data_IF_508238899126
#
_entry.id   IF_508238899126
#
_cell.length_a   1.000
_cell.length_b   1.000
_cell.length_c   1.000
_cell.angle_alpha   90.00
_cell.angle_beta   90.00
_cell.angle_gamma   90.00
#
_symmetry.space_group_name_H-M   'P 1'
#
loop_
_entity.id
_entity.type
_entity.pdbx_description
1 polymer ?
#
# COMPACT_ATOMS: atom_id res chain seq x y z
N UNK A 1 -1.70 9.87 0.66
CA UNK A 1 -0.51 10.24 -0.27
C UNK A 1 -0.24 9.01 -0.12
N UNK A 2 0.49 9.55 -1.43
CA UNK A 2 1.40 8.11 -2.10
C UNK A 2 2.84 7.82 -1.64
N UNK A 3 3.45 8.66 -0.95
CA UNK A 3 4.91 8.87 -0.50
C UNK A 3 4.95 8.36 0.23
N UNK A 4 4.31 8.20 1.78
CA UNK A 4 4.65 7.41 3.12
C UNK A 4 3.73 6.10 3.75
N UNK A 5 4.86 5.67 4.19
CA UNK A 5 4.03 4.68 5.19
C UNK A 5 3.28 4.61 6.48
N UNK A 6 2.40 5.27 7.44
CA UNK A 6 1.92 5.69 8.77
C UNK A 6 1.55 4.76 9.38
N UNK A 7 1.82 3.87 10.75
CA UNK A 7 0.97 3.39 11.34
C UNK A 7 0.59 4.16 12.71
N UNK A 8 -0.50 3.73 13.45
CA UNK A 8 -1.08 4.38 14.65
C UNK A 8 -1.55 3.49 15.43
N UNK A 9 -1.35 3.31 16.60
CA UNK A 9 -1.67 2.12 17.28
C UNK A 9 -2.73 3.23 18.46
N UNK A 10 -4.50 3.00 18.83
CA UNK A 10 -5.05 3.58 19.54
C UNK A 10 -5.69 2.90 20.46
N UNK A 11 -5.67 3.91 21.42
CA UNK A 11 -6.24 3.04 22.70
C UNK A 11 -7.67 3.97 22.73
N UNK A 12 -9.07 3.08 22.92
CA UNK A 12 -10.58 3.60 22.87
C UNK A 12 -10.85 3.55 23.90
N UNK A 13 -11.25 4.63 24.91
CA UNK A 13 -11.64 4.02 25.98
C UNK A 13 -13.62 5.16 26.28
N UNK A 14 -14.27 4.27 26.83
CA UNK A 14 -15.39 4.71 27.70
C UNK A 14 -15.42 5.57 28.50
N UNK A 15 -15.25 6.65 28.80
CA UNK A 15 -15.00 7.16 30.29
C UNK A 15 -16.46 8.20 30.59
N UNK A 16 -16.84 7.52 31.57
CA UNK A 16 -18.56 8.16 31.62
C UNK A 16 -19.33 8.76 30.53
N UNK A 17 -19.84 7.22 29.84
CA UNK A 17 -20.48 7.59 28.55
C UNK A 17 -19.44 8.15 27.65
N UNK A 18 -18.20 8.70 27.40
CA UNK A 18 -18.05 9.79 26.64
C UNK A 18 -17.23 8.61 26.06
N UNK A 19 -16.67 8.79 24.58
CA UNK A 19 -15.61 7.94 23.83
C UNK A 19 -14.48 8.91 24.00
N UNK A 20 -13.16 8.38 24.81
CA UNK A 20 -11.91 9.15 24.51
C UNK A 20 -10.93 8.24 23.62
N UNK A 21 -9.88 8.72 23.05
CA UNK A 21 -9.31 8.25 22.03
C UNK A 21 -7.51 8.86 22.94
N UNK A 22 -6.71 7.80 22.74
CA UNK A 22 -5.28 7.68 23.10
C UNK A 22 -4.41 7.50 21.81
N UNK A 23 -3.18 7.95 21.32
CA UNK A 23 -2.64 7.48 20.59
C UNK A 23 -1.32 7.35 21.35
N UNK A 24 -1.10 5.39 21.49
CA UNK A 24 -0.38 5.12 22.08
C UNK A 24 1.25 5.18 21.42
N UNK A 25 0.87 5.01 20.49
CA UNK A 25 2.55 5.29 19.28
C UNK A 25 1.88 5.37 18.18
N UNK A 26 2.59 6.09 17.42
CA UNK A 26 3.52 6.05 15.81
C UNK A 26 4.63 5.76 15.29
N UNK A 27 4.43 5.27 14.24
CA UNK A 27 5.76 5.14 13.41
C UNK A 27 5.49 4.95 12.00
N UNK A 28 6.53 4.56 11.07
CA UNK A 28 6.51 4.64 9.57
C UNK A 28 7.53 4.73 9.21
N UNK A 29 7.55 5.18 7.83
CA UNK A 29 8.46 5.44 6.84
C UNK A 29 8.01 6.20 5.81
N UNK A 30 8.77 7.39 5.86
CA UNK A 30 8.41 8.54 4.81
C UNK A 30 8.89 8.15 3.50
N UNK A 31 9.67 7.34 3.33
CA UNK A 31 10.60 6.93 2.20
C UNK A 31 9.63 5.78 1.76
N UNK A 32 8.43 5.22 1.78
CA UNK A 32 7.69 4.08 1.97
C UNK A 32 6.56 4.53 0.94
N UNK A 33 6.12 4.54 0.14
CA UNK A 33 4.81 4.99 -0.32
C UNK A 33 4.23 3.98 -1.96
N UNK A 34 3.28 4.01 -2.19
CA UNK A 34 2.43 3.76 -3.76
C UNK A 34 3.69 4.21 -5.06
N UNK A 35 4.19 5.31 -4.67
CA UNK A 35 4.96 5.88 -5.64
C UNK A 35 6.30 4.93 -5.65
N UNK A 36 7.21 4.46 -4.90
CA UNK A 36 7.77 3.86 -4.74
C UNK A 36 7.79 2.00 -5.28
N UNK A 37 6.19 1.82 -4.94
CA UNK A 37 6.05 0.45 -5.83
C UNK A 37 5.56 1.02 -7.64
N UNK A 38 5.00 1.87 -7.74
CA UNK A 38 5.31 2.59 -8.94
C UNK A 38 6.46 2.48 -9.97
N UNK A 39 7.85 2.93 -9.17
CA UNK A 39 9.00 3.60 -9.94
C UNK A 39 9.24 1.18 -10.12
N UNK A 40 9.24 0.44 -9.17
CA UNK A 40 9.48 -0.87 -9.46
C UNK A 40 8.61 -1.28 -10.85
N UNK A 41 7.55 -0.64 -11.05
CA UNK A 41 7.07 -0.72 -12.39
C UNK A 41 7.45 -0.53 -13.49
N UNK A 42 7.69 0.97 -13.58
CA UNK A 42 8.25 1.68 -14.59
C UNK A 42 10.09 1.42 -14.76
N UNK A 43 10.67 0.80 -13.60
CA UNK A 43 12.12 0.40 -14.09
C UNK A 43 12.22 -1.41 -15.10
N UNK A 44 10.56 -2.11 -14.50
CA UNK A 44 10.41 -3.23 -15.13
C UNK A 44 10.10 -3.58 -16.48
N UNK A 45 9.54 -1.90 -16.57
CA UNK A 45 9.05 -1.76 -18.35
C UNK A 45 10.11 -1.47 -19.02
N UNK A 46 10.46 -0.40 -18.29
CA UNK A 46 12.15 -0.06 -19.44
C UNK A 46 13.19 -0.87 -19.67
N UNK A 47 13.33 -2.32 -18.46
CA UNK A 47 14.33 -3.24 -18.82
C UNK A 47 13.96 -4.05 -19.84
N UNK A 48 12.74 -4.53 -19.64
CA UNK A 48 12.04 -5.23 -20.95
C UNK A 48 12.00 -4.85 -21.90
N UNK A 49 11.25 -3.26 -21.90
CA UNK A 49 11.44 -2.63 -23.49
C UNK A 49 12.96 -2.56 -24.14
N UNK A 50 13.67 -2.42 -23.44
CA UNK A 50 15.28 -2.17 -23.78
C UNK A 50 15.74 -3.91 -24.60
N UNK A 51 15.63 -4.92 -23.64
CA UNK A 51 15.65 -5.85 -24.04
C UNK A 51 15.03 -6.54 -25.15
N UNK A 52 13.71 -6.05 -26.16
CA UNK A 52 12.93 -6.60 -26.80
C UNK A 52 13.41 -5.42 -27.88
N UNK A 53 13.28 -3.81 -27.88
CA UNK A 53 13.45 -3.34 -28.81
C UNK A 53 14.57 -2.69 -29.02
N UNK A 54 15.73 -2.96 -28.18
CA UNK A 54 17.07 -1.75 -27.95
C UNK A 54 17.16 -0.89 -27.23
N UNK A 55 16.03 0.04 -27.03
CA UNK A 55 15.76 1.44 -26.36
C UNK A 55 15.76 1.33 -25.08
N UNK A 56 16.46 2.30 -24.59
CA UNK A 56 16.58 3.25 -23.58
C UNK A 56 15.56 4.05 -23.43
N UNK A 57 14.26 3.63 -22.68
CA UNK A 57 13.25 4.72 -22.28
C UNK A 57 13.36 5.50 -20.75
N UNK A 58 14.30 5.34 -20.47
CA UNK A 58 14.94 6.50 -18.95
C UNK A 58 15.55 7.44 -19.61
N UNK A 59 15.65 7.72 -20.78
CA UNK A 59 16.27 9.23 -21.42
C UNK A 59 15.19 10.06 -21.85
N UNK A 60 13.76 9.30 -22.45
CA UNK A 60 12.87 10.13 -22.49
C UNK A 60 11.83 10.85 -22.05
N UNK A 61 12.07 11.60 -21.22
CA UNK A 61 10.84 12.32 -20.57
C UNK A 61 9.35 12.20 -20.89
N UNK A 62 9.22 12.35 -22.14
CA UNK A 62 7.64 12.11 -22.48
C UNK A 62 7.21 10.39 -22.25
N UNK A 63 8.24 9.94 -22.70
CA UNK A 63 7.91 8.48 -21.99
C UNK A 63 7.83 7.84 -20.69
N UNK A 64 9.20 8.86 -19.94
CA UNK A 64 8.84 8.39 -18.88
C UNK A 64 7.23 8.73 -18.17
N UNK A 65 6.58 10.35 -18.00
CA UNK A 65 5.74 10.37 -18.05
C UNK A 65 4.53 9.35 -18.33
N UNK A 66 4.01 9.50 -19.08
CA UNK A 66 3.44 7.84 -19.79
C UNK A 66 3.24 6.72 -19.27
N UNK A 67 5.21 5.89 -18.92
CA UNK A 67 5.22 4.77 -18.36
C UNK A 67 4.68 5.42 -16.52
N UNK A 68 4.77 6.59 -15.94
CA UNK A 68 4.11 6.68 -14.71
C UNK A 68 3.07 6.91 -14.64
N UNK A 69 1.93 7.01 -15.40
CA UNK A 69 0.33 6.79 -15.48
C UNK A 69 0.42 5.35 -15.97
N UNK A 70 1.34 4.93 -16.69
CA UNK A 70 0.51 3.18 -16.70
C UNK A 70 0.61 2.35 -15.96
N UNK A 71 2.15 2.56 -15.22
CA UNK A 71 2.30 1.67 -14.34
C UNK A 71 1.48 2.00 -12.89
N UNK A 72 1.10 3.09 -12.82
CA UNK A 72 0.09 3.42 -11.31
C UNK A 72 -1.34 2.80 -11.58
N UNK A 73 -1.65 2.61 -13.31
CA UNK A 73 -3.28 2.13 -13.16
C UNK A 73 -3.14 0.55 -13.62
N UNK A 74 -1.77 0.56 -14.32
CA UNK A 74 -1.36 -1.31 -13.84
C UNK A 74 -1.53 -1.89 -12.56
N UNK A 75 -1.11 -1.14 -11.26
CA UNK A 75 -1.03 -1.51 -10.16
C UNK A 75 -2.21 -1.67 -9.69
N UNK A 76 -3.01 -0.86 -9.76
CA UNK A 76 -4.21 -0.09 -9.50
C UNK A 76 -5.04 -1.90 -9.86
N UNK A 77 -5.31 -1.81 -11.49
CA UNK A 77 -6.09 -2.82 -11.76
C UNK A 77 -6.04 -3.84 -11.48
N UNK A 78 -4.51 -5.13 -11.35
CA UNK A 78 -3.77 -5.32 -10.12
C UNK A 78 -4.38 -5.94 -8.90
N UNK A 79 -4.36 -5.41 -8.44
CA UNK A 79 -5.41 -5.33 -7.00
C UNK A 79 -6.77 -5.75 -7.07
N UNK A 80 -7.56 -6.21 -8.04
CA UNK A 80 -8.86 -6.66 -8.32
C UNK A 80 -8.84 -7.72 -9.99
N UNK A 81 -7.31 -7.42 -10.28
CA UNK A 81 -7.30 -8.92 -11.35
C UNK A 81 -6.34 -9.49 -11.49
N UNK A 82 -6.08 -10.72 -12.13
CA UNK A 82 -4.60 -11.30 -11.37
C UNK A 82 -3.49 -10.86 -12.53
N UNK A 83 -3.83 -10.27 -13.91
CA UNK A 83 -3.17 -9.82 -15.02
C UNK A 83 -3.88 -8.44 -15.99
N UNK A 84 -2.77 -7.79 -16.68
CA UNK A 84 -3.23 -6.62 -16.83
C UNK A 84 -2.25 -6.06 -18.57
N UNK A 85 -2.88 -5.53 -19.19
CA UNK A 85 -1.98 -4.83 -20.53
C UNK A 85 -1.83 -3.57 -20.37
N UNK A 86 -0.27 -3.76 -20.61
CA UNK A 86 0.21 -2.13 -20.88
C UNK A 86 0.50 -2.10 -22.23
N UNK A 87 -0.21 -1.21 -22.93
CA UNK A 87 -0.30 -0.75 -23.94
C UNK A 87 0.16 1.01 -24.28
N UNK A 88 1.33 1.03 -24.83
CA UNK A 88 1.49 2.27 -24.88
C UNK A 88 2.10 2.49 -26.43
N UNK A 89 1.27 2.60 -27.49
CA UNK A 89 1.58 2.77 -28.61
C UNK A 89 2.16 3.99 -28.84
N UNK A 90 3.17 4.15 -29.76
CA UNK A 90 4.18 5.13 -30.01
C UNK A 90 4.80 5.99 -28.79
N UNK A 91 5.38 5.47 -28.12
CA UNK A 91 6.01 5.10 -26.70
C UNK A 91 7.25 6.23 -27.17
N UNK A 92 8.07 6.09 -28.04
CA UNK A 92 9.30 6.31 -28.88
C UNK A 92 9.70 6.23 -30.28
N UNK A 93 10.52 7.30 -30.58
CA UNK A 93 10.82 6.57 -32.04
C UNK A 93 12.40 6.25 -32.10
N UNK A 94 13.05 5.78 -32.92
CA UNK A 94 14.53 5.57 -33.41
C UNK A 94 15.15 5.83 -34.96
N UNK A 95 15.81 6.00 -35.14
CA UNK A 95 15.94 5.87 -36.82
C UNK A 95 15.12 4.94 -37.87
N UNK A 96 14.82 3.73 -36.95
CA UNK A 96 14.09 3.28 -37.68
C UNK A 96 12.67 3.24 -37.79
N UNK A 97 11.93 4.39 -36.97
CA UNK A 97 11.20 4.50 -36.85
C UNK A 97 10.52 4.92 -35.51
N UNK A 98 8.42 5.02 -35.54
CA UNK A 98 7.89 5.04 -34.21
C UNK A 98 8.21 3.43 -33.70
N UNK A 99 8.14 3.56 -32.28
CA UNK A 99 8.09 1.87 -31.40
C UNK A 99 7.09 2.11 -30.40
N UNK A 100 6.72 0.80 -30.39
CA UNK A 100 5.02 0.59 -29.74
C UNK A 100 5.42 -0.50 -28.24
N UNK A 101 5.09 0.19 -27.14
CA UNK A 101 5.17 -0.21 -25.58
C UNK A 101 3.87 -1.65 -25.82
N UNK A 102 3.98 -2.69 -25.78
CA UNK A 102 2.79 -4.06 -25.79
C UNK A 102 3.37 -4.87 -24.67
N UNK A 103 3.07 -4.77 -23.65
CA UNK A 103 3.50 -5.61 -22.26
C UNK A 103 2.50 -6.00 -21.33
N UNK A 104 2.29 -7.67 -21.09
CA UNK A 104 1.27 -8.15 -20.34
C UNK A 104 2.20 -8.02 -19.02
N UNK A 105 1.37 -7.95 -17.97
CA UNK A 105 2.29 -7.76 -16.35
C UNK A 105 0.74 -8.44 -15.61
N UNK A 106 1.34 -9.16 -14.67
CA UNK A 106 0.74 -10.03 -13.88
C UNK A 106 1.23 -10.01 -12.56
N UNK A 107 -0.28 -10.26 -11.38
CA UNK A 107 -0.55 -9.85 -10.09
C UNK A 107 1.23 -10.63 -9.46
N UNK A 108 1.59 -11.82 -9.69
CA UNK A 108 2.55 -12.66 -9.47
C UNK A 108 3.80 -12.00 -9.60
N UNK A 109 4.14 -11.03 -10.61
CA UNK A 109 5.30 -10.10 -11.70
C UNK A 109 5.50 -9.13 -10.23
N UNK A 110 3.85 -7.91 -10.50
CA UNK A 110 4.47 -7.32 -9.44
C UNK A 110 4.32 -7.66 -8.38
N UNK A 111 4.08 -8.37 -7.81
CA UNK A 111 4.34 -8.87 -5.78
C UNK A 111 5.92 -9.54 -5.85
N UNK A 112 6.57 -9.97 -6.89
CA UNK A 112 7.75 -10.22 -7.11
C UNK A 112 8.81 -9.11 -7.29
N UNK A 113 8.17 -7.58 -7.57
CA UNK A 113 8.90 -6.86 -8.09
C UNK A 113 8.68 -6.11 -6.82
N UNK A 114 7.94 -5.78 -5.96
CA UNK A 114 7.75 -4.93 -4.51
C UNK A 114 7.91 -5.81 -3.84
N UNK A 115 8.39 -7.07 -3.24
CA UNK A 115 8.29 -7.90 -2.34
C UNK A 115 9.23 -7.60 -0.88
N UNK A 116 10.74 -6.45 -1.33
CA UNK A 116 10.89 -5.73 -0.68
C UNK A 116 10.54 -4.90 0.37
N UNK A 117 9.78 -3.83 -0.61
CA UNK A 117 9.03 -2.89 -0.37
C UNK A 117 8.01 -3.45 0.71
N UNK A 118 6.85 -4.21 0.84
CA UNK A 118 5.82 -4.64 1.69
C UNK A 118 6.68 -5.38 2.64
N UNK A 119 8.02 -6.09 2.71
CA UNK A 119 8.36 -6.74 3.75
C UNK A 119 9.08 -4.95 4.72
N UNK A 120 9.46 -4.19 4.28
CA UNK A 120 9.61 -2.88 5.04
C UNK A 120 8.61 -2.47 5.51
N UNK A 121 7.38 -2.60 5.16
CA UNK A 121 6.43 -2.44 6.51
C UNK A 121 6.21 -2.71 7.69
N UNK A 122 6.92 -4.16 7.93
CA UNK A 122 6.84 -4.95 9.03
C UNK A 122 7.99 -4.67 10.31
N UNK A 123 8.82 -3.58 10.17
CA UNK A 123 9.92 -3.14 11.20
C UNK A 123 9.26 -2.01 11.41
N UNK A 124 8.33 -1.21 11.47
CA UNK A 124 7.53 0.13 11.54
C UNK A 124 6.36 -0.43 12.55
N UNK A 125 5.68 -1.20 12.31
CA UNK A 125 4.76 -2.23 13.00
C UNK A 125 5.27 -2.88 14.26
N UNK A 126 6.44 -3.55 14.42
CA UNK A 126 7.20 -3.82 15.47
C UNK A 126 7.51 -3.36 16.51
N UNK A 127 8.21 -2.02 15.99
CA UNK A 127 8.58 -0.71 16.73
C UNK A 127 6.79 0.10 17.29
N UNK A 128 6.24 0.20 16.34
CA UNK A 128 5.16 0.83 17.11
C UNK A 128 4.23 0.08 18.17
N UNK A 129 4.08 -1.62 18.16
CA UNK A 129 3.45 -2.39 18.98
C UNK A 129 4.52 -2.62 19.93
N UNK A 130 6.04 -2.27 20.19
CA UNK A 130 6.72 -2.29 21.27
C UNK A 130 6.67 -0.84 22.34
N UNK A 131 6.39 0.06 21.38
CA UNK A 131 6.57 1.26 22.38
C UNK A 131 5.46 1.92 22.96
N UNK A 132 4.19 0.73 21.91
CA UNK A 132 2.75 1.25 22.55
C UNK A 132 2.70 -0.28 24.01
N UNK A 133 3.75 -0.84 24.33
CA UNK A 133 3.87 -1.84 25.57
C UNK A 133 2.76 -3.29 24.69
N UNK A 134 2.15 -3.08 23.83
CA UNK A 134 0.85 -4.01 23.20
C UNK A 134 1.26 -4.98 22.64
N UNK A 135 0.90 -6.28 22.97
CA UNK A 135 0.82 -7.56 22.03
C UNK A 135 0.19 -7.45 20.80
N UNK A 136 0.12 -8.67 19.69
CA UNK A 136 -0.51 -8.23 18.61
C UNK A 136 -1.86 -9.00 18.94
N UNK A 137 -1.72 -10.11 19.85
CA UNK A 137 -3.42 -10.50 20.59
C UNK A 137 -3.99 -10.06 21.83
N UNK A 138 -3.49 -8.92 21.66
CA UNK A 138 -4.17 -7.45 22.34
C UNK A 138 -4.99 -6.51 21.55
N UNK A 139 -4.55 -6.56 20.13
CA UNK A 139 -5.28 -5.71 19.36
C UNK A 139 -6.57 -5.91 19.07
N UNK A 140 -7.72 -5.54 18.66
CA UNK A 140 -8.95 -5.78 18.32
C UNK A 140 -9.41 -5.79 17.48
N UNK A 141 -8.92 -4.47 16.55
CA UNK A 141 -9.43 -4.22 15.11
C UNK A 141 -7.71 -3.41 13.91
N UNK A 142 -8.12 -4.42 13.68
CA UNK A 142 -6.52 -3.59 12.43
C UNK A 142 -7.24 -2.51 11.09
N UNK A 143 -7.11 -1.26 11.09
CA UNK A 143 -7.95 -0.84 10.43
C UNK A 143 -6.90 -0.24 9.25
N UNK A 144 -7.07 -0.34 8.06
CA UNK A 144 -5.90 0.16 6.58
C UNK A 144 -6.89 1.05 5.64
N UNK A 145 -6.12 1.47 5.85
CA UNK A 145 -6.32 2.85 4.70
C UNK A 145 -5.57 4.15 3.66
N UNK A 146 -6.28 4.33 2.84
CA UNK A 146 -5.17 4.43 1.72
C UNK A 146 -5.25 2.82 0.40
N UNK A 147 -4.76 3.98 -0.86
CA UNK A 147 -5.01 3.06 -1.45
C UNK A 147 -4.40 1.96 -2.44
N UNK A 148 -2.89 1.90 -1.24
CA UNK A 148 -2.40 0.43 -1.26
C UNK A 148 -2.79 -0.20 -0.54
N UNK A 149 -3.02 0.01 0.64
CA UNK A 149 -4.29 -1.08 1.05
C UNK A 149 -4.92 -2.17 0.71
N UNK A 150 -5.43 -1.65 -1.13
CA UNK A 150 -6.18 -2.73 -2.03
C UNK A 150 -5.66 -3.66 -2.47
N UNK A 151 -4.16 -3.68 -2.20
CA UNK A 151 -3.34 -4.55 -2.58
C UNK A 151 -3.37 -5.40 -2.24
N UNK A 152 -3.65 -6.87 -2.37
CA UNK A 152 -3.77 -8.19 -2.10
C UNK A 152 -2.89 -8.48 -1.02
N UNK A 153 -1.16 -8.67 -1.41
CA UNK A 153 -0.29 -9.26 -0.93
C UNK A 153 -0.05 -7.91 0.60
N UNK A 154 -0.04 -7.00 0.32
CA UNK A 154 -0.40 -5.55 1.38
C UNK A 154 -1.07 -6.47 2.37
N UNK A 155 -2.41 -6.94 2.31
CA UNK A 155 -3.58 -7.19 2.92
C UNK A 155 -3.38 -8.43 3.72
N UNK A 156 -2.37 -9.42 2.90
CA UNK A 156 -1.98 -10.73 3.35
C UNK A 156 -1.03 -10.30 4.67
N UNK A 157 0.65 -9.88 4.60
CA UNK A 157 1.26 -9.38 5.30
C UNK A 157 0.72 -8.64 6.48
N UNK A 158 -0.09 -7.74 6.09
CA UNK A 158 -0.93 -7.66 7.47
C UNK A 158 -1.66 -8.10 8.63
N UNK A 159 -2.62 -9.20 7.73
CA UNK A 159 -3.10 -10.36 8.61
C UNK A 159 -2.28 -11.32 9.21
N UNK A 160 -1.07 -11.62 8.57
CA UNK A 160 -0.10 -12.68 8.87
C UNK A 160 0.36 -11.82 10.23
N UNK A 161 1.08 -10.72 10.71
CA UNK A 161 1.46 -9.80 11.64
C UNK A 161 0.51 -9.87 12.39
N UNK A 162 -0.77 -8.76 12.29
CA UNK A 162 -1.52 -8.68 13.43
C UNK A 162 -2.40 -10.29 13.73
N UNK A 163 -2.20 -11.51 12.97
CA UNK A 163 -3.06 -12.48 13.17
C UNK A 163 -4.40 -12.66 12.95
N UNK A 164 -5.35 -11.85 11.99
CA UNK A 164 -6.70 -11.31 12.33
C UNK A 164 -6.36 -10.40 10.46
N UNK A 165 -7.90 -10.35 10.08
CA UNK A 165 -8.50 -9.95 8.67
C UNK A 165 -8.94 -8.32 9.58
N UNK A 166 -8.01 -7.27 8.37
CA UNK A 166 -8.14 -6.06 8.61
C UNK A 166 -9.48 -5.41 8.40
N UNK A 167 -9.50 -4.68 8.38
CA UNK A 167 -11.03 -3.80 7.95
C UNK A 167 -10.03 -3.00 7.04
N UNK A 168 -10.75 -2.97 5.72
CA UNK A 168 -10.61 -2.35 4.60
C UNK A 168 -11.80 -1.19 4.10
N UNK A 169 -11.24 -0.64 3.34
CA UNK A 169 -12.38 0.36 2.62
C UNK A 169 -12.98 1.80 3.59
N UNK A 170 -12.62 1.93 4.51
CA UNK A 170 -12.32 3.06 5.94
C UNK A 170 -11.81 4.40 4.98
N UNK A 171 -12.90 4.96 5.26
CA UNK A 171 -12.25 6.54 4.78
C UNK A 171 -11.43 6.88 6.35
N UNK A 172 -10.02 7.89 6.02
CA UNK A 172 -9.04 7.98 7.20
C UNK A 172 -9.81 9.05 8.62
N UNK A 173 -10.56 9.50 8.14
CA UNK A 173 -11.93 10.55 9.23
C UNK A 173 -12.74 9.85 9.65
N UNK A 174 -13.02 8.92 9.44
CA UNK A 174 -14.09 7.47 9.75
C UNK A 174 -13.59 6.72 10.34
N UNK A 175 -12.39 6.44 10.30
CA UNK A 175 -11.22 5.33 10.73
C UNK A 175 -11.67 4.88 12.67
N UNK A 176 -11.58 6.22 13.10
CA UNK A 176 -11.99 6.55 14.85
C UNK A 176 -13.46 6.51 15.06
N UNK A 177 -14.07 7.03 14.06
CA UNK A 177 -15.47 6.58 14.26
C UNK A 177 -15.90 5.54 14.46
N UNK A 178 -15.55 4.67 12.98
CA UNK A 178 -15.80 3.13 13.17
C UNK A 178 -15.28 2.55 14.27
N UNK A 179 -13.98 2.72 15.16
CA UNK A 179 -14.06 2.03 15.97
C UNK A 179 -14.65 1.83 17.33
N UNK A 180 -15.13 3.40 17.10
CA UNK A 180 -16.02 4.01 18.32
C UNK A 180 -17.89 3.40 18.08
N UNK A 181 -17.91 3.13 17.23
CA UNK A 181 -19.61 2.73 16.60
C UNK A 181 -19.30 1.07 16.92
N UNK A 182 -18.21 0.03 16.28
CA UNK A 182 -18.23 -1.12 17.03
C UNK A 182 -18.17 -1.09 18.90
N UNK A 183 -17.34 -0.31 19.47
CA UNK A 183 -17.66 -0.58 20.57
C UNK A 183 -18.38 -0.06 20.87
N UNK A 184 -19.47 0.57 21.00
CA UNK A 184 -20.72 0.76 21.50
C UNK A 184 -21.69 -0.75 21.69
N UNK A 185 -21.10 -1.69 21.46
CA UNK A 185 -21.33 -2.90 21.18
C UNK A 185 -20.73 -3.51 22.09
N UNK A 186 -19.85 -2.90 23.12
CA UNK A 186 -18.72 -3.89 23.69
C UNK A 186 -18.86 -3.18 25.36
N UNK A 187 -19.54 -3.89 25.78
CA UNK A 187 -19.70 -3.22 26.93
C UNK A 187 -17.84 -3.56 27.75
N UNK A 188 -17.70 -2.47 28.63
CA UNK A 188 -17.06 -2.28 29.90
C UNK A 188 -15.28 -3.51 29.65
N UNK A 189 -14.95 -2.21 28.90
CA UNK A 189 -13.67 -2.79 28.72
C UNK A 189 -12.73 -1.67 27.91
N UNK A 190 -11.50 -1.15 28.02
CA UNK A 190 -10.69 -0.10 26.80
C UNK A 190 -10.17 -1.35 25.43
N UNK A 191 -10.19 -0.49 24.57
CA UNK A 191 -10.12 -1.34 23.35
C UNK A 191 -8.98 -1.36 22.51
N UNK A 192 -8.04 -1.72 21.64
CA UNK A 192 -6.55 -1.10 21.16
C UNK A 192 -6.86 -1.30 19.89
N UNK A 193 -6.94 -0.18 18.85
CA UNK A 193 -6.80 -0.46 17.05
C UNK A 193 -5.95 -0.27 16.95
N UNK A 194 -5.47 -0.82 15.55
CA UNK A 194 -4.10 -0.17 14.90
C UNK A 194 -4.80 0.27 13.46
N UNK A 195 -4.02 1.36 13.20
CA UNK A 195 -4.24 2.54 12.05
C UNK A 195 -3.14 2.40 10.84
N UNK A 196 -3.39 1.53 10.23
CA UNK A 196 -2.43 1.71 9.49
C UNK A 196 -2.88 2.48 8.16
N UNK A 197 -1.69 3.76 7.17
CA UNK A 197 -2.08 4.52 6.40
C UNK A 197 -0.94 4.26 5.20
N UNK A 198 -1.48 4.68 4.02
CA UNK A 198 -0.19 4.90 3.17
C UNK A 198 0.02 6.29 2.81
#
# INVERSE_FOLDING_TARGET
GGGTFDISIIEIADVDGEMQFEVLSTNGDTFLGGEDFDQRVIDYIIAEFKKDQAVDLSKDVLALQRLKEAAEKAKIELSSSTQTDINLPYITADASGPKHLNLKLTRAKLESLVEDLIDKTIRPCEIAMKDAGVKTSEIDDVIMVGGMTRMPRVQEQVKAFFGKEPRKDVNPDEAVAVGAAIQGQVLGGDRKDVLLLD
#
